data_IF_218606518994
#
_entry.id   IF_218606518994
#
_cell.length_a   1.000
_cell.length_b   1.000
_cell.length_c   1.000
_cell.angle_alpha   90.00
_cell.angle_beta   90.00
_cell.angle_gamma   90.00
#
_symmetry.space_group_name_H-M   'P 1'
#
loop_
_entity.id
_entity.type
_entity.pdbx_description
1 polymer ?
#
# COMPACT_ATOMS: atom_id res chain seq x y z
N UNK A 1 -12.16 -1.54 -4.05
CA UNK A 1 -13.08 -2.88 -3.20
C UNK A 1 -14.56 -2.55 -3.39
N UNK A 2 -14.75 -1.46 -2.59
CA UNK A 2 -16.84 -1.03 -2.58
C UNK A 2 -17.41 -0.95 -4.03
N UNK A 3 -16.72 -0.43 -5.36
CA UNK A 3 -17.37 -0.03 -6.53
C UNK A 3 -17.85 -2.01 -7.16
N UNK A 4 -17.08 -2.79 -6.99
CA UNK A 4 -16.91 -4.06 -7.30
C UNK A 4 -17.70 -5.22 -6.06
N UNK A 5 -17.89 -4.92 -5.23
CA UNK A 5 -18.85 -4.99 -4.48
C UNK A 5 -20.02 -4.58 -4.35
N UNK A 6 -20.25 -3.36 -5.05
CA UNK A 6 -21.35 -2.43 -5.00
C UNK A 6 -22.08 -2.98 -6.60
N UNK A 7 -21.49 -3.59 -7.29
CA UNK A 7 -22.06 -4.28 -9.10
C UNK A 7 -22.22 -5.57 -8.17
N UNK A 8 -21.86 -6.30 -7.55
CA UNK A 8 -22.07 -8.15 -7.32
C UNK A 8 -23.46 -8.11 -7.04
N UNK A 9 -23.88 -6.96 -5.51
CA UNK A 9 -24.68 -6.86 -4.78
C UNK A 9 -25.58 -6.39 -5.53
N UNK A 10 -25.70 -5.28 -6.00
CA UNK A 10 -26.47 -4.50 -6.81
C UNK A 10 -26.21 -4.32 -8.45
N UNK A 11 -26.49 -5.46 -9.21
CA UNK A 11 -26.79 -5.49 -10.21
C UNK A 11 -27.75 -4.72 -11.11
N UNK A 12 -29.05 -4.72 -10.47
CA UNK A 12 -30.09 -4.15 -10.88
C UNK A 12 -30.03 -2.15 -11.18
N UNK A 13 -29.17 -2.19 -10.42
CA UNK A 13 -28.75 -0.56 -10.41
C UNK A 13 -27.46 -0.14 -11.06
N UNK A 14 -27.08 -0.55 -11.28
CA UNK A 14 -25.46 -0.65 -11.63
C UNK A 14 -25.19 -1.21 -12.76
N UNK A 15 -24.84 -1.06 -13.77
CA UNK A 15 -24.30 -1.40 -14.73
C UNK A 15 -23.31 -2.45 -15.35
N UNK A 16 -22.01 -1.73 -14.38
CA UNK A 16 -21.04 -1.60 -14.25
C UNK A 16 -19.56 -1.54 -13.38
N UNK A 17 -18.87 -1.82 -12.82
CA UNK A 17 -17.52 -1.42 -12.08
C UNK A 17 -16.42 -1.31 -12.60
N UNK A 18 -15.68 0.27 -12.14
CA UNK A 18 -14.17 0.23 -12.93
C UNK A 18 -13.57 0.03 -11.32
N UNK A 19 -12.59 -1.04 -10.75
CA UNK A 19 -12.18 -0.70 -9.91
C UNK A 19 -10.42 -0.75 -10.27
N UNK A 20 -9.99 0.44 -9.48
CA UNK A 20 -8.44 0.34 -9.17
C UNK A 20 -7.76 0.01 -8.17
N UNK A 21 -6.71 -0.94 -7.52
CA UNK A 21 -5.89 -0.76 -6.55
C UNK A 21 -6.75 -1.64 -5.97
N UNK A 22 -7.92 -2.04 -6.16
CA UNK A 22 -8.55 -2.79 -5.04
C UNK A 22 -8.23 -4.40 -4.88
N UNK A 23 -7.74 -4.70 -3.34
CA UNK A 23 -7.38 -5.77 -2.70
C UNK A 23 -9.22 -6.36 -2.13
N UNK A 24 -9.73 -7.18 -3.07
CA UNK A 24 -10.91 -7.88 -3.18
C UNK A 24 -10.55 -9.17 -2.74
N UNK A 25 -9.34 -9.26 -2.45
CA UNK A 25 -8.93 -10.99 -1.79
C UNK A 25 -7.76 -10.84 -0.65
N UNK A 26 -7.71 -9.63 -0.20
CA UNK A 26 -6.45 -9.35 0.80
C UNK A 26 -7.05 -10.15 2.33
N UNK A 27 -7.78 -11.28 2.43
CA UNK A 27 -8.21 -11.88 3.34
C UNK A 27 -7.76 -13.26 3.96
N UNK A 28 -8.21 -13.22 5.00
CA UNK A 28 -7.24 -14.93 5.80
C UNK A 28 -7.47 -16.08 4.80
N UNK A 29 -6.72 -16.69 4.02
CA UNK A 29 -7.18 -17.98 3.45
C UNK A 29 -7.20 -18.00 2.09
N UNK A 30 -7.16 -16.25 1.80
CA UNK A 30 -6.84 -16.27 0.34
C UNK A 30 -5.75 -15.78 -0.46
N UNK A 31 -5.26 -14.61 0.36
CA UNK A 31 -3.70 -14.10 0.14
C UNK A 31 -2.84 -14.52 1.18
N UNK A 32 -1.53 -14.76 0.28
CA UNK A 32 -0.33 -15.10 1.69
C UNK A 32 0.04 -13.88 2.18
N UNK A 33 0.06 -13.80 3.44
CA UNK A 33 0.25 -12.45 4.24
C UNK A 33 1.50 -11.47 4.05
N UNK A 34 2.79 -12.41 3.33
CA UNK A 34 3.79 -12.12 2.86
C UNK A 34 3.95 -10.99 1.59
N UNK A 35 2.68 -11.60 0.67
CA UNK A 35 3.20 -11.09 -1.30
C UNK A 35 3.05 -9.69 -0.44
N UNK A 36 2.14 -9.10 0.14
CA UNK A 36 2.56 -7.49 0.05
C UNK A 36 3.71 -6.55 0.25
N UNK A 37 4.22 -7.29 1.53
CA UNK A 37 5.69 -6.60 1.59
C UNK A 37 6.47 -7.15 0.57
N UNK A 38 6.61 -8.45 -0.34
CA UNK A 38 7.33 -8.82 -1.26
C UNK A 38 7.04 -7.93 -2.65
N UNK A 39 6.31 -7.43 -2.85
CA UNK A 39 5.70 -6.63 -3.91
C UNK A 39 6.67 -5.14 -3.71
N UNK A 40 6.32 -4.31 -2.72
CA UNK A 40 6.64 -3.61 -1.94
C UNK A 40 8.12 -3.88 -1.57
N UNK A 41 8.84 -4.89 -1.67
CA UNK A 41 10.40 -4.54 -1.85
C UNK A 41 11.05 -4.73 -3.56
N UNK A 42 9.93 -5.43 -4.04
CA UNK A 42 10.12 -5.14 -5.41
C UNK A 42 10.19 -3.90 -6.00
N UNK A 43 9.18 -2.62 -5.52
CA UNK A 43 9.02 -1.54 -5.87
C UNK A 43 10.36 -0.82 -5.48
N UNK A 44 11.23 -1.06 -4.54
CA UNK A 44 12.26 -0.47 -4.06
C UNK A 44 13.65 -0.96 -4.52
N UNK A 45 13.64 -2.38 -4.72
CA UNK A 45 14.71 -3.43 -5.98
C UNK A 45 14.45 -2.69 -7.40
N UNK A 46 13.42 -2.36 -8.00
CA UNK A 46 13.49 -1.97 -9.46
C UNK A 46 13.80 -0.48 -9.52
N UNK A 47 14.08 0.52 -8.92
CA UNK A 47 14.54 1.52 -8.18
C UNK A 47 16.04 1.71 -8.27
N UNK A 48 16.57 0.78 -7.49
CA UNK A 48 18.03 0.16 -7.59
C UNK A 48 18.14 -0.70 -7.11
N UNK A 49 19.38 -1.74 -7.57
CA UNK A 49 19.03 -3.08 -7.12
C UNK A 49 20.18 -3.61 -5.49
N UNK A 50 20.49 -1.88 -5.22
CA UNK A 50 21.26 -2.58 -3.41
C UNK A 50 20.01 -1.73 -2.67
N UNK A 51 19.13 -1.22 -3.44
CA UNK A 51 18.30 -0.29 -2.14
C UNK A 51 17.71 -0.97 -0.65
N UNK A 52 16.82 -2.11 -1.81
CA UNK A 52 16.03 -3.07 -0.85
C UNK A 52 17.46 -3.59 0.16
N UNK A 53 18.37 -4.02 -0.28
CA UNK A 53 19.45 -4.73 0.27
C UNK A 53 19.76 -3.75 1.87
N UNK A 54 20.39 -2.30 0.99
CA UNK A 54 20.63 -1.50 2.19
C UNK A 54 19.42 -1.17 3.29
N UNK A 55 17.68 -1.08 2.83
CA UNK A 55 17.29 -1.08 3.46
C UNK A 55 17.09 -2.07 4.84
N UNK A 56 17.34 -3.35 4.63
CA UNK A 56 16.96 -4.30 5.01
C UNK A 56 18.32 -4.55 5.90
N UNK A 57 19.66 -4.32 5.97
CA UNK A 57 20.65 -4.04 6.55
C UNK A 57 20.07 -2.83 7.73
N UNK A 58 19.56 -2.32 8.12
CA UNK A 58 19.43 -0.75 8.10
C UNK A 58 18.29 -1.26 9.68
N UNK A 59 17.51 -2.30 9.44
CA UNK A 59 17.08 -2.58 10.43
C UNK A 59 17.34 -3.05 11.49
N UNK A 60 18.21 -4.02 11.44
CA UNK A 60 19.33 -4.77 12.49
C UNK A 60 20.26 -3.35 13.13
N UNK A 61 20.69 -2.57 12.32
CA UNK A 61 21.52 -1.10 12.93
C UNK A 61 20.51 -0.84 14.07
N UNK A 62 19.32 -0.19 13.18
CA UNK A 62 18.54 0.38 13.97
C UNK A 62 18.00 -0.09 15.03
N UNK A 63 17.92 -1.27 15.31
CA UNK A 63 17.79 -2.78 16.51
C UNK A 63 18.28 -2.31 17.36
N UNK A 64 20.35 -2.66 16.82
CA UNK A 64 21.11 -3.02 17.71
C UNK A 64 21.49 -0.94 18.27
N UNK A 65 21.40 -0.27 17.63
CA UNK A 65 21.25 1.47 17.98
C UNK A 65 20.34 1.66 18.92
N UNK A 66 18.92 1.31 18.79
CA UNK A 66 17.81 1.07 20.23
C UNK A 66 18.07 0.40 21.29
N UNK A 67 19.08 -0.54 21.52
CA UNK A 67 19.14 -1.05 22.62
C UNK A 67 19.37 -0.58 23.64
N UNK A 68 20.44 0.86 23.91
CA UNK A 68 20.59 1.29 24.84
C UNK A 68 19.56 2.53 25.08
N UNK A 69 19.98 3.11 26.10
CA UNK A 69 19.49 4.68 25.72
C UNK A 69 20.14 6.07 25.05
N UNK A 70 21.90 5.40 25.15
CA UNK A 70 22.35 6.24 24.51
C UNK A 70 22.15 6.39 22.63
N UNK A 71 22.03 5.38 22.10
CA UNK A 71 21.77 4.60 20.71
C UNK A 71 20.33 4.97 20.32
N UNK A 72 19.77 5.04 21.17
CA UNK A 72 17.86 5.47 21.08
C UNK A 72 17.79 6.64 20.78
N UNK A 73 18.53 7.72 21.82
CA UNK A 73 18.38 8.94 21.62
C UNK A 73 19.19 9.39 20.19
N UNK A 74 20.15 9.32 19.86
CA UNK A 74 21.23 9.18 18.51
C UNK A 74 20.06 8.84 17.37
N UNK A 75 19.40 8.22 17.76
CA UNK A 75 18.26 7.74 16.40
C UNK A 75 17.30 9.03 16.46
N UNK A 76 16.59 9.34 17.78
CA UNK A 76 15.68 10.10 17.94
C UNK A 76 16.32 11.37 17.20
N UNK A 77 17.34 11.91 17.61
CA UNK A 77 18.14 12.99 17.00
C UNK A 77 18.80 13.18 15.29
N UNK A 78 19.49 11.65 14.70
CA UNK A 78 19.01 11.71 13.24
C UNK A 78 17.94 11.65 12.47
N UNK A 79 17.16 11.50 13.25
CA UNK A 79 15.55 11.73 12.70
C UNK A 79 15.08 12.55 12.71
N UNK A 80 14.94 13.51 13.83
CA UNK A 80 14.55 14.36 14.03
C UNK A 80 12.94 14.22 15.10
N UNK A 81 13.52 13.15 15.47
CA UNK A 81 11.71 12.83 16.23
C UNK A 81 11.91 13.81 17.31
N UNK A 82 10.26 14.61 17.31
CA UNK A 82 9.53 15.50 18.32
C UNK A 82 9.30 14.97 19.62
N UNK A 83 9.51 13.30 19.89
CA UNK A 83 9.42 12.98 21.32
C UNK A 83 10.83 11.62 21.59
N UNK A 84 11.14 11.07 23.01
CA UNK A 84 12.23 10.00 22.82
C UNK A 84 12.15 8.58 22.24
N UNK A 85 12.93 8.28 21.55
CA UNK A 85 13.03 6.96 21.43
C UNK A 85 13.77 6.63 22.34
N UNK A 86 13.30 5.26 22.91
CA UNK A 86 13.95 4.80 24.10
C UNK A 86 14.03 2.88 23.41
N UNK A 87 14.66 2.14 24.36
CA UNK A 87 14.80 0.64 23.72
C UNK A 87 13.17 0.10 24.04
N UNK A 88 12.85 0.92 25.17
CA UNK A 88 11.06 0.21 25.05
C UNK A 88 9.95 0.48 24.41
N UNK A 89 9.80 1.79 23.40
CA UNK A 89 9.07 2.33 22.43
C UNK A 89 9.61 1.96 21.09
N UNK A 90 10.59 1.79 21.48
CA UNK A 90 11.77 1.66 19.75
C UNK A 90 10.43 1.21 18.30
N UNK A 91 9.93 0.30 19.16
CA UNK A 91 9.04 -0.41 17.91
C UNK A 91 7.65 0.18 17.21
N UNK A 92 8.00 1.42 17.97
CA UNK A 92 6.30 2.47 17.15
C UNK A 92 7.11 3.21 16.13
N UNK A 93 8.55 3.83 16.55
CA UNK A 93 9.38 4.52 15.35
C UNK A 93 9.48 3.35 14.47
N UNK A 94 10.52 1.69 14.81
CA UNK A 94 10.67 1.03 13.66
C UNK A 94 9.05 0.94 12.57
N UNK A 95 7.62 0.88 13.08
CA UNK A 95 6.25 0.62 12.61
C UNK A 95 6.58 2.08 11.60
N UNK A 96 6.75 2.79 12.14
CA UNK A 96 6.69 4.23 11.39
C UNK A 96 7.32 4.63 9.92
N UNK A 97 8.74 4.26 10.23
CA UNK A 97 9.78 4.01 9.21
C UNK A 97 9.23 2.36 7.77
N UNK A 98 8.93 1.60 8.44
CA UNK A 98 7.78 0.75 7.77
C UNK A 98 6.47 1.59 7.16
N UNK A 99 5.66 2.04 7.61
CA UNK A 99 4.92 3.08 6.95
C UNK A 99 5.24 3.73 6.25
N UNK A 100 6.21 4.58 6.23
CA UNK A 100 6.37 5.45 5.41
C UNK A 100 7.52 5.06 3.94
N UNK A 101 7.62 3.92 4.12
CA UNK A 101 8.32 2.95 2.86
C UNK A 101 6.79 2.70 2.19
N UNK A 102 5.79 2.05 3.08
CA UNK A 102 4.83 1.63 1.75
C UNK A 102 3.99 2.91 1.17
N UNK A 103 3.43 4.10 2.16
CA UNK A 103 3.47 5.75 1.77
C UNK A 103 3.86 5.77 0.31
N UNK A 104 4.88 5.73 -0.02
CA UNK A 104 6.12 6.07 -0.69
C UNK A 104 5.95 5.66 -1.85
N UNK A 105 6.29 4.05 -1.86
CA UNK A 105 5.44 3.02 -2.75
C UNK A 105 4.43 3.10 -3.92
N UNK A 106 3.27 3.20 -2.39
CA UNK A 106 1.55 3.79 -2.87
C UNK A 106 1.89 5.12 -4.30
N UNK A 107 2.26 6.04 -3.73
CA UNK A 107 2.86 7.32 -4.41
C UNK A 107 4.08 7.11 -5.74
N UNK A 108 4.37 5.87 -5.90
CA UNK A 108 5.22 6.09 -6.54
C UNK A 108 5.02 6.62 -8.37
N UNK A 109 4.46 7.85 -8.86
CA UNK A 109 4.18 8.52 -10.09
C UNK A 109 5.33 8.97 -10.47
N UNK A 110 5.27 9.17 -12.13
CA UNK A 110 6.12 9.56 -13.22
C UNK A 110 5.87 10.57 -13.05
N UNK A 111 5.50 11.84 -12.61
CA UNK A 111 5.53 13.02 -12.31
C UNK A 111 5.19 13.38 -10.78
N UNK A 112 5.35 14.59 -10.49
CA UNK A 112 5.12 15.28 -8.95
C UNK A 112 3.64 15.02 -8.48
N UNK A 113 3.54 15.21 -7.61
CA UNK A 113 2.08 14.63 -6.62
C UNK A 113 2.11 15.30 -5.71
N UNK A 114 0.87 15.87 -5.11
CA UNK A 114 0.51 16.34 -3.58
C UNK A 114 -0.77 15.84 -3.21
N UNK A 115 -0.79 14.84 -3.07
CA UNK A 115 -1.99 13.89 -2.89
C UNK A 115 -2.13 13.49 -1.23
N UNK A 116 -1.17 13.01 -0.57
CA UNK A 116 -0.86 13.05 0.68
C UNK A 116 -0.30 14.28 1.10
N UNK A 117 1.20 13.84 0.65
CA UNK A 117 1.99 15.53 1.17
C UNK A 117 2.75 15.89 -0.79
N UNK A 118 3.14 16.63 -0.80
CA UNK A 118 3.90 17.05 -1.78
C UNK A 118 4.79 15.83 -1.87
N UNK A 119 5.42 15.30 -3.40
CA UNK A 119 6.28 13.87 -3.63
C UNK A 119 6.84 14.28 -4.88
N UNK A 120 8.24 14.37 -5.27
CA UNK A 120 8.86 14.44 -6.13
C UNK A 120 8.44 13.49 -7.05
N UNK A 121 8.65 13.34 -8.57
CA UNK A 121 8.95 12.20 -10.17
C UNK A 121 9.45 10.68 -9.28
N UNK A 122 9.10 9.91 -9.54
CA UNK A 122 9.45 8.78 -8.57
C UNK A 122 10.13 8.75 -6.98
N UNK A 123 9.20 8.94 -6.18
CA UNK A 123 9.76 9.23 -5.02
C UNK A 123 10.66 8.11 -4.53
N UNK A 124 10.28 6.83 -4.76
CA UNK A 124 11.22 5.56 -4.36
C UNK A 124 12.59 5.79 -4.98
N UNK A 125 12.40 6.27 -6.65
CA UNK A 125 13.91 6.38 -7.15
C UNK A 125 15.03 7.31 -6.56
N UNK A 126 14.18 8.50 -5.58
CA UNK A 126 14.91 9.79 -4.71
C UNK A 126 15.20 9.19 -3.91
N UNK A 127 14.50 8.43 -3.16
CA UNK A 127 14.84 7.67 -1.64
C UNK A 127 16.06 6.60 -1.88
N UNK A 128 15.90 5.73 -2.92
CA UNK A 128 16.93 4.61 -3.11
C UNK A 128 18.77 5.56 -3.48
N UNK A 129 18.48 6.69 -4.00
CA UNK A 129 19.84 7.27 -4.22
C UNK A 129 20.72 7.91 -2.86
N UNK A 130 20.04 8.03 -1.67
CA UNK A 130 20.52 8.03 -0.29
C UNK A 130 20.88 6.62 -0.36
N UNK A 131 20.72 5.40 -0.69
CA UNK A 131 20.97 4.21 0.10
C UNK A 131 22.12 3.68 -0.55
N UNK A 132 21.87 3.76 -2.01
CA UNK A 132 22.68 3.28 -2.94
C UNK A 132 24.73 2.96 -2.78
N UNK A 133 25.22 4.35 -2.41
CA UNK A 133 26.51 4.98 -1.83
C UNK A 133 26.71 4.13 -0.15
N UNK A 134 26.09 3.99 0.68
CA UNK A 134 25.83 4.17 2.09
C UNK A 134 25.83 2.91 2.93
N UNK A 135 26.03 1.89 2.10
CA UNK A 135 26.34 0.65 3.03
C UNK A 135 27.78 0.32 3.35
N UNK A 136 28.26 1.17 3.48
CA UNK A 136 30.15 1.16 3.78
C UNK A 136 29.98 1.22 5.49
N UNK A 137 29.07 1.95 6.12
CA UNK A 137 29.26 2.02 7.59
C UNK A 137 27.92 2.29 8.24
N UNK A 138 27.89 1.97 9.63
CA UNK A 138 26.23 2.07 9.77
C UNK A 138 25.77 3.21 9.93
N UNK A 139 26.50 4.13 10.90
CA UNK A 139 26.41 5.95 11.12
C UNK A 139 25.18 6.33 9.50
N UNK A 140 26.31 6.06 8.31
CA UNK A 140 25.68 6.06 7.27
C UNK A 140 24.88 6.02 6.73
N UNK A 141 24.64 4.44 7.06
CA UNK A 141 23.75 3.59 6.61
C UNK A 141 22.35 4.43 7.08
N UNK A 142 22.33 4.56 8.66
CA UNK A 142 21.62 5.30 9.27
C UNK A 142 20.93 6.91 8.73
N UNK A 143 21.89 7.69 8.45
CA UNK A 143 21.58 9.00 7.68
C UNK A 143 21.20 8.92 6.02
N UNK A 144 21.37 7.67 5.78
CA UNK A 144 20.86 7.47 4.30
C UNK A 144 19.23 6.84 4.56
N UNK A 145 19.30 6.50 5.43
CA UNK A 145 17.33 6.09 5.89
C UNK A 145 16.71 7.18 6.38
N UNK A 146 17.51 8.07 6.96
CA UNK A 146 17.09 9.41 7.08
C UNK A 146 16.46 10.38 6.14
N UNK A 147 17.66 10.28 5.19
CA UNK A 147 17.42 11.18 3.98
C UNK A 147 16.48 10.37 3.09
N UNK A 148 16.02 8.86 2.89
CA UNK A 148 15.24 8.14 2.21
C UNK A 148 13.62 8.49 2.77
N UNK A 149 13.61 8.72 3.84
CA UNK A 149 12.14 8.76 4.29
C UNK A 149 11.88 10.07 4.35
N UNK A 150 12.50 10.94 4.58
CA UNK A 150 12.71 12.13 4.23
C UNK A 150 11.62 12.85 2.98
N UNK A 151 11.69 11.85 1.93
CA UNK A 151 11.68 12.37 0.50
C UNK A 151 9.94 12.20 1.07
N UNK A 152 9.68 11.27 1.55
CA UNK A 152 8.02 11.66 2.15
C UNK A 152 7.93 12.75 3.12
N UNK A 153 8.63 12.40 4.29
CA UNK A 153 8.11 12.81 5.39
C UNK A 153 8.34 14.66 5.68
N UNK A 154 9.04 14.91 4.86
CA UNK A 154 9.57 16.26 4.88
C UNK A 154 10.39 17.39 3.44
N UNK A 155 9.27 16.57 2.37
CA UNK A 155 9.89 16.97 1.02
C UNK A 155 10.06 18.71 0.64
N UNK A 156 9.02 19.06 1.87
CA UNK A 156 9.18 20.62 1.68
C UNK A 156 9.96 21.18 2.61
N UNK A 157 10.90 20.36 3.09
CA UNK A 157 12.00 21.16 4.19
C UNK A 157 11.60 21.89 5.26
N UNK A 158 10.02 21.82 5.67
CA UNK A 158 9.42 22.94 6.44
C UNK A 158 9.24 21.90 7.46
N UNK A 159 9.40 20.42 8.01
CA UNK A 159 8.99 19.41 9.09
C UNK A 159 10.27 19.99 10.28
N UNK A 160 10.05 20.47 11.26
CA UNK A 160 10.64 21.14 12.28
C UNK A 160 10.97 19.54 13.17
N UNK A 161 9.76 18.56 13.19
CA UNK A 161 10.27 17.10 13.88
C UNK A 161 9.51 16.34 13.74
N UNK A 162 9.74 14.73 13.67
CA UNK A 162 8.73 14.01 13.35
C UNK A 162 7.99 13.51 14.41
N UNK A 163 6.60 13.71 14.37
CA UNK A 163 5.77 12.75 15.63
C UNK A 163 5.29 11.58 14.85
N UNK A 164 5.77 10.55 15.77
CA UNK A 164 6.51 8.98 15.16
C UNK A 164 4.95 8.04 15.04
N UNK A 165 4.03 8.76 14.79
CA UNK A 165 2.81 8.38 14.53
C UNK A 165 1.68 8.99 13.65
N UNK A 166 1.07 7.97 12.52
CA UNK A 166 0.07 9.08 11.91
C UNK A 166 0.39 9.20 10.67
N UNK A 167 0.32 8.75 9.48
CA UNK A 167 0.78 9.16 7.65
C UNK A 167 0.14 9.33 7.37
N UNK A 168 -1.04 9.60 7.34
CA UNK A 168 -2.59 9.52 7.06
C UNK A 168 -3.19 10.80 7.77
N UNK A 169 -2.85 11.40 8.41
CA UNK A 169 -3.91 12.31 9.25
C UNK A 169 -4.59 13.80 8.49
N UNK A 170 -4.17 13.43 7.25
CA UNK A 170 -5.02 14.29 6.23
C UNK A 170 -6.08 13.94 5.55
N UNK A 171 -6.13 12.51 6.07
CA UNK A 171 -7.31 12.44 4.78
C UNK A 171 -8.19 11.90 6.28
N UNK A 172 -7.98 12.80 6.92
CA UNK A 172 -9.71 12.85 7.91
C UNK A 172 -10.25 11.33 8.31
N UNK A 173 -9.90 10.26 8.55
CA UNK A 173 -10.11 8.85 8.20
C UNK A 173 -9.74 7.79 9.44
N UNK A 174 -8.40 8.30 10.27
CA UNK A 174 -8.06 7.16 10.68
C UNK A 174 -8.34 6.35 11.77
N UNK A 175 -9.34 6.93 13.06
CA UNK A 175 -10.43 6.41 13.51
C UNK A 175 -11.20 5.17 12.91
N UNK A 176 -11.99 5.84 11.75
CA UNK A 176 -13.18 5.24 11.01
C UNK A 176 -12.64 3.87 9.95
N UNK A 177 -11.24 4.20 9.76
CA UNK A 177 -10.58 3.17 8.98
C UNK A 177 -10.13 2.10 10.08
N UNK A 178 -9.30 2.32 11.10
CA UNK A 178 -9.29 1.09 11.83
C UNK A 178 -10.34 0.64 12.62
N UNK A 179 -11.80 1.10 13.21
CA UNK A 179 -12.45 0.28 13.28
C UNK A 179 -13.26 -0.55 12.35
N UNK A 180 -13.20 0.19 11.41
CA UNK A 180 -13.23 -1.03 9.87
C UNK A 180 -12.29 -2.33 9.78
N UNK A 181 -11.49 -1.69 9.58
CA UNK A 181 -9.98 -2.68 10.34
C UNK A 181 -10.31 -4.12 11.30
N UNK A 182 -10.63 -3.52 12.45
CA UNK A 182 -10.65 -4.06 13.53
C UNK A 182 -11.92 -4.86 13.89
N UNK A 183 -12.85 -5.00 12.44
CA UNK A 183 -14.62 -5.76 12.39
C UNK A 183 -14.64 -6.85 11.43
N UNK A 184 -14.50 -5.75 10.13
CA UNK A 184 -14.44 -6.91 9.11
C UNK A 184 -13.50 -6.59 7.68
N UNK A 185 -12.73 -5.52 7.24
CA UNK A 185 -11.70 -5.38 6.78
C UNK A 185 -9.85 -6.11 7.35
N UNK A 186 -10.47 -7.44 7.95
CA UNK A 186 -9.15 -7.83 8.42
C UNK A 186 -8.41 -8.07 7.39
N UNK A 187 -7.10 -7.48 7.11
CA UNK A 187 -6.12 -7.90 5.72
C UNK A 187 -4.71 -8.30 6.75
N UNK A 188 -4.90 -9.78 6.67
CA UNK A 188 -3.57 -10.11 7.01
C UNK A 188 -2.60 -9.87 6.40
N UNK A 189 -0.98 -9.27 7.24
CA UNK A 189 0.18 -8.77 6.59
C UNK A 189 0.72 -9.11 7.61
N UNK A 190 2.23 -9.79 6.59
CA UNK A 190 3.41 -10.33 7.41
C UNK A 190 4.65 -10.02 6.91
N UNK A 191 6.07 -10.41 7.28
CA UNK A 191 7.24 -9.82 6.89
C UNK A 191 8.00 -10.94 7.58
N UNK A 192 8.84 -11.78 6.85
CA UNK A 192 10.03 -13.09 7.08
C UNK A 192 11.44 -12.52 6.84
N UNK A 193 11.75 -10.96 6.47
CA UNK A 193 12.91 -10.59 6.17
C UNK A 193 13.87 -10.98 5.33
N UNK A 194 13.24 -12.02 4.96
CA UNK A 194 14.05 -13.42 3.58
C UNK A 194 13.38 -12.78 2.21
N UNK A 195 12.41 -13.04 2.05
CA UNK A 195 11.64 -12.37 1.17
C UNK A 195 11.62 -11.19 0.52
N UNK A 196 11.32 -10.48 1.79
CA UNK A 196 10.86 -8.60 1.90
C UNK A 196 12.31 -8.29 2.33
N UNK A 197 12.25 -7.10 2.73
CA UNK A 197 13.14 -5.98 2.97
C UNK A 197 13.01 -5.54 4.19
N UNK A 198 12.09 -6.16 5.21
CA UNK A 198 11.71 -5.50 6.49
C UNK A 198 12.05 -6.82 7.53
N UNK A 199 12.12 -6.13 8.96
CA UNK A 199 12.29 -6.70 9.44
C UNK A 199 10.96 -8.65 10.01
N UNK A 200 11.44 -9.98 10.74
CA UNK A 200 10.47 -10.38 10.87
C UNK A 200 9.20 -10.09 11.67
N UNK A 201 8.16 -9.84 11.38
CA UNK A 201 6.78 -9.76 11.66
C UNK A 201 5.72 -10.87 11.19
N UNK A 202 5.52 -11.62 12.08
CA UNK A 202 4.40 -12.62 11.66
C UNK A 202 3.43 -11.97 12.20
N UNK A 203 2.31 -12.76 11.30
CA UNK A 203 0.72 -12.40 11.22
C UNK A 203 -0.19 -13.15 12.57
N UNK A 204 -0.62 -12.34 13.29
CA UNK A 204 -0.88 -12.98 14.33
C UNK A 204 -2.09 -12.24 15.18
N UNK A 205 -3.11 -13.14 14.39
CA UNK A 205 -4.90 -12.86 14.53
C UNK A 205 -5.06 -12.72 15.94
N UNK A 206 -4.50 -13.11 17.19
CA UNK A 206 -4.90 -13.64 18.67
C UNK A 206 -4.17 -11.98 19.27
N UNK A 207 -3.31 -11.24 19.14
CA UNK A 207 -2.70 -10.10 19.38
C UNK A 207 -3.43 -9.05 18.43
N UNK A 208 -3.89 -9.27 16.89
CA UNK A 208 -4.57 -8.07 16.36
C UNK A 208 -5.85 -8.21 17.20
N UNK A 209 -6.35 -9.00 17.42
CA UNK A 209 -7.54 -9.09 17.95
C UNK A 209 -8.15 -8.52 19.43
N UNK A 210 -7.04 -8.59 20.48
CA UNK A 210 -6.79 -7.71 21.67
C UNK A 210 -6.96 -6.64 21.21
N UNK A 211 -5.41 -6.44 20.62
CA UNK A 211 -5.50 -4.82 20.46
C UNK A 211 -6.97 -3.64 19.63
N UNK A 212 -7.81 -4.66 19.01
CA UNK A 212 -9.18 -4.38 18.58
C UNK A 212 -10.03 -4.20 19.86
N UNK A 213 -9.57 -5.41 20.50
CA UNK A 213 -11.05 -5.13 21.75
C UNK A 213 -10.49 -3.61 22.80
N UNK A 214 -8.98 -3.77 23.17
CA UNK A 214 -8.58 -2.53 23.87
C UNK A 214 -9.04 -1.33 23.30
N UNK A 215 -8.59 -1.11 21.73
CA UNK A 215 -8.91 0.32 21.49
C UNK A 215 -10.77 0.52 21.00
N UNK A 216 -11.38 -0.60 20.85
CA UNK A 216 -12.57 -0.55 19.89
C UNK A 216 -13.39 -0.83 20.45
N UNK A 217 -13.38 -2.05 21.90
CA UNK A 217 -14.09 -2.77 22.43
C UNK A 217 -15.02 -4.10 21.25
N UNK A 218 -14.27 -4.09 20.39
CA UNK A 218 -14.95 -5.19 19.29
C UNK A 218 -13.92 -6.59 19.14
N UNK A 219 -14.77 -7.43 18.01
CA UNK A 219 -13.83 -8.62 17.60
C UNK A 219 -13.46 -8.77 16.48
N UNK A 220 -12.90 -8.86 15.81
CA UNK A 220 -12.52 -9.10 14.28
C UNK A 220 -13.14 -9.86 13.69
N UNK A 221 -14.39 -9.96 12.97
CA UNK A 221 -14.87 -11.32 11.95
C UNK A 221 -13.83 -11.57 10.89
N UNK A 222 -13.06 -12.14 10.55
CA UNK A 222 -11.67 -12.62 8.92
C UNK A 222 -12.60 -13.03 8.15
N UNK A 223 -14.31 -13.15 8.44
CA UNK A 223 -14.96 -14.08 7.82
C UNK A 223 -15.74 -13.21 7.00
N UNK A 224 -16.27 -12.42 7.33
CA UNK A 224 -17.51 -11.19 7.14
C UNK A 224 -17.35 -11.22 5.35
N UNK A 225 -16.12 -10.27 5.24
CA UNK A 225 -16.22 -10.25 3.63
C UNK A 225 -15.98 -10.39 2.56
N UNK A 226 -15.26 -11.99 3.04
CA UNK A 226 -15.08 -13.01 1.79
C UNK A 226 -16.51 -13.71 1.89
N UNK A 227 -17.14 -13.86 2.89
CA UNK A 227 -18.41 -15.03 2.93
C UNK A 227 -19.74 -13.77 2.08
N UNK A 228 -19.42 -12.42 2.39
CA UNK A 228 -20.64 -11.26 2.07
C UNK A 228 -20.03 -11.14 0.28
N UNK A 229 -18.73 -11.85 -0.16
CA UNK A 229 -18.56 -11.33 -1.31
C UNK A 229 -18.17 -11.82 -2.32
N UNK A 230 -17.93 -13.13 -2.03
CA UNK A 230 -17.43 -14.60 -2.66
C UNK A 230 -16.23 -15.12 -2.53
N UNK A 231 -15.16 -14.04 -1.98
CA UNK A 231 -13.90 -14.43 -1.84
C UNK A 231 -13.27 -14.06 -3.68
N UNK A 232 -12.71 -15.58 -4.09
CA UNK A 232 -12.32 -16.28 -5.13
C UNK A 232 -13.12 -16.25 -6.59
N UNK A 233 -14.37 -16.91 -5.57
CA UNK A 233 -15.63 -17.49 -6.40
C UNK A 233 -16.63 -16.22 -6.84
N UNK A 234 -16.59 -15.55 -7.88
CA UNK A 234 -17.13 -14.45 -7.95
C UNK A 234 -17.67 -14.56 -9.45
N UNK A 235 -17.60 -15.58 -10.05
CA UNK A 235 -17.89 -15.93 -11.44
C UNK A 235 -19.41 -15.87 -11.99
N UNK A 236 -20.23 -15.29 -10.78
CA UNK A 236 -21.61 -14.91 -11.06
C UNK A 236 -21.74 -13.58 -11.82
N UNK A 237 -20.54 -13.20 -10.33
CA UNK A 237 -20.74 -11.68 -11.00
C UNK A 237 -20.54 -11.07 -12.48
N UNK A 238 -20.86 -9.95 -12.98
CA UNK A 238 -20.63 -9.63 -14.72
C UNK A 238 -20.20 -8.07 -14.62
N UNK A 239 -19.49 -7.39 -15.28
CA UNK A 239 -19.33 -6.24 -15.83
C UNK A 239 -18.52 -5.77 -14.88
N UNK A 240 -17.31 -5.85 -14.31
CA UNK A 240 -16.67 -5.46 -12.94
C UNK A 240 -14.96 -5.26 -14.34
N UNK A 241 -14.15 -3.85 -14.24
CA UNK A 241 -12.99 -4.26 -14.46
C UNK A 241 -12.25 -4.55 -13.25
N UNK A 242 -10.96 -5.08 -12.93
CA UNK A 242 -10.22 -5.00 -11.66
C UNK A 242 -9.09 -4.89 -12.17
N UNK A 243 -8.58 -3.32 -12.30
CA UNK A 243 -7.32 -2.52 -12.37
C UNK A 243 -5.83 -2.39 -11.14
N UNK A 244 -4.87 -2.86 -11.86
CA UNK A 244 -3.97 -2.71 -10.86
C UNK A 244 -2.43 -2.36 -11.12
N UNK A 245 -2.02 -1.60 -10.89
CA UNK A 245 -0.46 -1.46 -10.66
C UNK A 245 0.63 -2.46 -10.13
N UNK A 246 0.99 -3.00 -10.98
CA UNK A 246 2.62 -4.20 -10.62
C UNK A 246 3.41 -3.68 -10.05
N UNK A 247 3.45 -2.65 -9.32
CA UNK A 247 4.18 -2.23 -8.21
C UNK A 247 3.37 -1.01 -7.09
N UNK A 248 2.34 -1.43 -7.08
CA UNK A 248 1.02 -1.33 -5.90
C UNK A 248 1.58 -2.35 -5.24
N UNK A 249 1.74 -2.02 -3.93
CA UNK A 249 1.47 -3.50 -2.68
C UNK A 249 0.17 -4.37 -2.29
N UNK A 250 -1.08 -3.11 -2.90
CA UNK A 250 -1.95 -3.49 -2.74
C UNK A 250 -2.64 -4.87 -3.76
N UNK A 251 -2.07 -5.00 -4.85
CA UNK A 251 -2.22 -5.57 -5.79
C UNK A 251 -2.24 -6.96 -5.55
N UNK A 252 -1.22 -7.39 -4.28
CA UNK A 252 -1.27 -8.96 -3.44
C UNK A 252 -2.54 -9.63 -3.55
N UNK A 253 -3.41 -8.26 -2.97
CA UNK A 253 -5.01 -8.83 -2.71
C UNK A 253 -5.74 -8.44 -3.87
N UNK A 254 -5.50 -8.21 -5.13
CA UNK A 254 -5.87 -7.92 -6.23
C UNK A 254 -6.18 -9.04 -6.73
N UNK A 255 -7.33 -8.68 -8.20
CA UNK A 255 -7.45 -9.97 -9.17
C UNK A 255 -6.62 -9.50 -9.89
N UNK A 256 -5.78 -10.53 -10.68
CA UNK A 256 -3.79 -9.92 -12.19
C UNK A 256 -4.56 -10.69 -12.99
N UNK A 257 -6.08 -11.52 -12.73
CA UNK A 257 -5.82 -12.54 -14.41
C UNK A 257 -7.65 -12.46 -14.51
N UNK A 258 -8.08 -12.17 -15.31
CA UNK A 258 -9.76 -11.81 -16.13
C UNK A 258 -10.11 -13.22 -15.44
N UNK A 259 -11.25 -13.34 -14.92
CA UNK A 259 -12.22 -14.67 -14.14
C UNK A 259 -12.96 -15.05 -15.39
N UNK A 260 -13.77 -13.84 -16.26
CA UNK A 260 -14.17 -14.51 -17.98
C UNK A 260 -14.26 -12.95 -18.60
N UNK A 261 -14.85 -13.35 -19.39
CA UNK A 261 -14.79 -12.10 -20.58
C UNK A 261 -15.41 -11.02 -19.98
N UNK A 262 -16.35 -11.31 -18.96
CA UNK A 262 -16.90 -9.30 -18.07
C UNK A 262 -16.18 -9.37 -17.04
N UNK A 263 -15.16 -10.16 -15.81
CA UNK A 263 -14.57 -9.93 -15.40
C UNK A 263 -13.16 -9.28 -15.89
N UNK A 264 -12.84 -8.48 -15.74
CA UNK A 264 -11.75 -8.50 -16.72
C UNK A 264 -10.09 -7.73 -15.80
N UNK A 265 -9.71 -8.14 -15.98
CA UNK A 265 -8.31 -7.58 -14.85
C UNK A 265 -7.43 -6.99 -15.92
N UNK A 266 -7.17 -6.00 -15.54
CA UNK A 266 -5.76 -4.82 -16.52
C UNK A 266 -4.45 -4.16 -15.25
N UNK A 267 -3.29 -4.72 -16.03
CA UNK A 267 -2.12 -4.77 -14.95
C UNK A 267 -1.55 -3.58 -15.64
N UNK A 268 -1.08 -2.37 -14.92
CA UNK A 268 -0.28 -1.39 -15.05
C UNK A 268 1.02 -1.86 -15.06
N UNK A 269 1.95 -2.02 -15.91
CA UNK A 269 3.33 -1.97 -15.79
C UNK A 269 3.93 -1.10 -15.39
N UNK A 270 4.55 -0.48 -13.98
CA UNK A 270 5.36 0.41 -13.73
C UNK A 270 4.79 0.90 -12.83
N UNK A 271 3.38 0.50 -12.73
CA UNK A 271 1.90 1.56 -12.18
C UNK A 271 1.83 1.51 -10.44
N UNK A 272 1.81 2.40 -9.68
CA UNK A 272 1.80 2.66 -8.57
C UNK A 272 0.11 2.52 -8.14
N UNK A 273 -0.17 2.69 -6.99
CA UNK A 273 -1.60 2.94 -6.30
C UNK A 273 -2.25 3.63 -7.58
N UNK A 274 -3.40 2.92 -7.94
CA UNK A 274 -4.02 3.54 -8.66
C UNK A 274 -3.83 4.77 -9.48
N UNK A 275 -2.64 4.16 -10.68
CA UNK A 275 -2.41 5.67 -11.18
C UNK A 275 -3.33 6.00 -12.54
N UNK A 276 -3.99 4.99 -13.04
CA UNK A 276 -4.69 5.07 -14.30
C UNK A 276 -6.16 5.99 -13.87
N UNK A 277 -6.28 6.04 -12.22
CA UNK A 277 -7.21 7.15 -11.91
C UNK A 277 -7.24 8.74 -12.00
N UNK A 278 -5.69 8.71 -12.03
CA UNK A 278 -4.98 10.12 -12.17
C UNK A 278 -6.04 10.99 -12.82
N UNK A 279 -5.52 11.70 -12.86
CA UNK A 279 -5.62 12.83 -14.41
C UNK A 279 -4.89 12.73 -15.26
N UNK A 280 -5.25 12.87 -16.62
CA UNK A 280 -3.89 12.27 -18.04
C UNK A 280 -3.27 13.75 -17.81
N UNK A 281 -1.83 12.92 -17.56
CA UNK A 281 -0.29 13.57 -17.58
C UNK A 281 0.29 13.58 -18.62
N UNK A 282 1.40 14.38 -19.34
CA UNK A 282 2.22 13.80 -20.53
C UNK A 282 3.62 13.09 -20.13
N UNK A 283 3.74 12.92 -19.20
CA UNK A 283 4.24 11.26 -18.95
C UNK A 283 3.99 10.28 -18.22
N UNK A 284 2.89 10.02 -18.38
CA UNK A 284 2.03 8.77 -18.36
C UNK A 284 2.52 7.70 -19.13
N UNK A 285 3.05 6.77 -18.15
CA UNK A 285 3.50 5.54 -19.02
C UNK A 285 2.57 5.13 -20.39
N UNK A 286 3.04 4.28 -21.26
CA UNK A 286 2.06 3.63 -21.95
C UNK A 286 1.33 2.47 -21.34
N UNK A 287 1.60 1.79 -20.55
CA UNK A 287 1.11 0.90 -19.81
C UNK A 287 -0.85 2.02 -19.57
N UNK A 288 -0.22 3.00 -18.50
CA UNK A 288 -1.41 3.86 -18.16
C UNK A 288 -2.52 4.21 -19.14
N UNK A 289 -2.01 4.86 -20.13
CA UNK A 289 -2.54 4.74 -21.31
C UNK A 289 -3.78 4.05 -21.77
N UNK A 290 -2.94 2.75 -22.02
CA UNK A 290 -3.48 1.78 -22.66
C UNK A 290 -4.54 1.25 -21.60
N UNK A 291 -4.23 0.91 -20.50
CA UNK A 291 -5.07 0.62 -19.48
C UNK A 291 -6.51 1.80 -19.48
N UNK A 292 -6.46 2.85 -19.35
CA UNK A 292 -7.27 3.99 -19.53
C UNK A 292 -8.12 4.03 -20.79
N UNK A 293 -7.83 4.02 -22.19
CA UNK A 293 -8.43 3.64 -23.05
C UNK A 293 -8.82 1.85 -22.79
N UNK A 294 -8.71 1.12 -22.64
CA UNK A 294 -9.24 -0.29 -22.38
C UNK A 294 -10.26 -0.11 -21.65
N UNK A 295 -10.19 0.46 -19.87
CA UNK A 295 -11.40 1.03 -19.25
C UNK A 295 -12.97 1.41 -19.97
N UNK A 296 -12.16 2.16 -20.65
CA UNK A 296 -13.29 3.02 -21.45
C UNK A 296 -13.86 2.57 -22.87
N UNK A 297 -13.24 1.69 -23.23
CA UNK A 297 -13.74 0.57 -24.32
C UNK A 297 -14.66 -0.57 -23.69
N UNK A 298 -14.08 -1.33 -22.69
CA UNK A 298 -15.56 -1.91 -21.71
C UNK A 298 -16.62 -1.13 -21.06
N UNK A 299 -16.24 -0.22 -20.74
CA UNK A 299 -17.55 0.52 -20.11
C UNK A 299 -18.41 1.58 -21.47
N UNK A 300 -17.84 1.65 -22.98
CA UNK A 300 -18.62 1.56 -23.81
C UNK A 300 -19.35 0.74 -24.38
N UNK A 301 -18.61 -0.60 -24.42
CA UNK A 301 -19.31 -1.71 -24.63
C UNK A 301 -20.34 -1.99 -23.80
N UNK A 302 -20.56 -2.32 -22.60
CA UNK A 302 -21.69 -2.43 -22.02
C UNK A 302 -22.46 -1.81 -21.51
N UNK A 303 -22.87 -0.05 -21.90
CA UNK A 303 -23.19 0.67 -22.14
C UNK A 303 -24.15 0.48 -23.76
N UNK A 304 -23.45 0.12 -24.67
CA UNK A 304 -23.81 -0.46 -25.77
C UNK A 304 -24.93 -1.68 -25.79
N UNK A 305 -24.45 -2.70 -24.86
CA UNK A 305 -25.49 -3.93 -24.73
C UNK A 305 -26.49 -3.40 -23.79
N UNK A 306 -25.99 -2.70 -22.94
CA UNK A 306 -27.58 -2.70 -22.39
C UNK A 306 -28.58 -1.73 -23.25
N UNK A 307 -28.12 -0.98 -23.61
CA UNK A 307 -29.41 0.12 -24.72
C UNK A 307 -29.56 -0.31 -25.68
N UNK A 308 -29.16 -1.54 -26.34
CA UNK A 308 -29.88 -2.46 -27.31
C UNK A 308 -30.53 -3.58 -26.80
N UNK A 309 -30.00 -3.95 -25.40
CA UNK A 309 -31.28 -4.82 -25.23
C UNK A 309 -33.42 -4.46 -25.03
N UNK A 310 -33.19 -3.23 -25.28
CA UNK A 310 -34.47 -2.36 -24.65
C UNK A 310 -34.58 -2.21 -23.19
N UNK A 311 -35.27 -1.03 -23.05
CA UNK A 311 -35.98 -1.02 -21.47
C UNK A 311 -37.01 -2.32 -21.60
N UNK A 312 -37.36 -2.70 -20.28
CA UNK A 312 -38.05 -3.15 -19.67
C UNK A 312 -39.16 -2.02 -19.84
N UNK A 313 -40.47 -2.46 -20.49
CA UNK A 313 -41.73 -1.26 -20.25
C UNK A 313 -42.13 -1.62 -18.78
#
# INVERSE_FOLDING_TARGET
>A
MLAAWFRMKYPHITLAAVTSGAPVLQFQGLTECGVFDQILTKSFHSASSTCDVAIRKSWDVMQEMASTDEGAQELAETFHMCGPITPSNYTVFRTWVYGVYIMMSMMNYPYPTNFLVPLPTFPVQVACKFLESRMANNETLVEGVYKAVSVFTNSSGSVKCHEGGGLTGNLGGDAGWGFQSCTELVAPKCSDGVQDMFFPSPWNLTLYSEGCRQTYGVTPDTNKLYLNYGGTDILASSNIIFSNGDLDPWSAGGILASPSDSLVALVVEGGAHHDEFRAAHPNDSHSVRYVREKEKEYVRLWLHQYRSKGRPQ
#
